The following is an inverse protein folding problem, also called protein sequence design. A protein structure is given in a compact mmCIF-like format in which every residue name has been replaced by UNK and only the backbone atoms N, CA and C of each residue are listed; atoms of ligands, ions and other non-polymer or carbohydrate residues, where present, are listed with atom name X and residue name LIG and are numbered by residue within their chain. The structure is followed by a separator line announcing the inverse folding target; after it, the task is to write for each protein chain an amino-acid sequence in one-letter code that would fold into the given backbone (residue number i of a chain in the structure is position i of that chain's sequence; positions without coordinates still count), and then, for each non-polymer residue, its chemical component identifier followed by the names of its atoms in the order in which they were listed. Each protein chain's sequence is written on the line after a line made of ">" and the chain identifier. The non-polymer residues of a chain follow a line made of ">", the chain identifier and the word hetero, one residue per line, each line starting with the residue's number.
data_IF_507947585445
#
_entry.id   IF_507947585445
#
_cell.length_a   1.000
_cell.length_b   1.000
_cell.length_c   1.000
_cell.angle_alpha   90.00
_cell.angle_beta   90.00
_cell.angle_gamma   90.00
#
_symmetry.space_group_name_H-M   'P 1'
#
loop_
_entity.id
_entity.type
_entity.pdbx_description
1 polymer ?
#
# COMPACT_ATOMS: atom_id res chain seq x y z
N UNK A 1 14.54 -38.12 12.93
CA UNK A 1 13.66 -37.37 12.66
C UNK A 1 12.72 -38.51 11.70
N UNK A 2 12.00 -38.55 12.07
CA UNK A 2 10.82 -39.64 11.78
C UNK A 2 9.87 -39.18 10.61
N UNK A 3 10.74 -38.94 9.29
CA UNK A 3 9.94 -38.94 7.58
C UNK A 3 8.33 -39.16 8.11
N UNK A 4 7.59 -38.10 7.48
CA UNK A 4 5.98 -37.30 7.43
C UNK A 4 5.62 -39.16 6.45
N UNK A 5 4.75 -39.82 6.91
CA UNK A 5 4.54 -40.92 6.03
C UNK A 5 3.69 -40.39 4.73
N UNK A 6 2.91 -38.95 5.02
CA UNK A 6 1.85 -38.69 3.71
C UNK A 6 3.03 -38.05 2.93
N UNK A 7 4.17 -38.16 2.31
CA UNK A 7 4.55 -37.59 0.99
C UNK A 7 5.51 -36.38 1.48
N UNK A 8 6.77 -35.97 1.12
CA UNK A 8 6.83 -33.99 1.11
C UNK A 8 6.09 -33.37 -0.36
N UNK A 9 5.70 -32.05 0.04
CA UNK A 9 4.98 -31.69 -1.21
C UNK A 9 6.23 -30.33 -1.11
N UNK A 10 7.41 -30.80 -1.51
CA UNK A 10 8.67 -29.66 -1.90
C UNK A 10 7.99 -28.35 -3.12
N UNK A 11 8.09 -27.09 -2.90
CA UNK A 11 8.14 -26.54 -3.94
C UNK A 11 6.60 -25.26 -3.83
N UNK A 12 6.68 -24.15 -4.86
CA UNK A 12 5.59 -23.63 -4.97
C UNK A 12 4.27 -23.85 -5.90
N UNK A 13 3.27 -23.76 -5.00
CA UNK A 13 2.08 -24.36 -5.90
C UNK A 13 0.89 -23.14 -5.54
N UNK A 14 0.24 -22.71 -7.12
CA UNK A 14 -0.60 -21.37 -7.08
C UNK A 14 -1.79 -22.05 -6.19
N UNK A 15 -2.12 -21.04 -5.27
CA UNK A 15 -3.54 -20.92 -4.68
C UNK A 15 -4.31 -19.04 -5.21
N UNK A 16 -5.75 -19.51 -4.13
CA UNK A 16 -6.26 -18.41 -4.39
C UNK A 16 -6.70 -17.87 -3.11
N UNK A 17 -6.70 -16.52 -2.42
CA UNK A 17 -7.29 -16.20 -1.04
C UNK A 17 -8.89 -16.53 -1.29
N UNK A 18 -9.92 -17.23 -0.69
CA UNK A 18 -10.88 -17.41 -0.25
C UNK A 18 -11.24 -16.45 1.39
N UNK A 19 -10.62 -16.08 2.36
CA UNK A 19 -10.97 -15.43 3.32
C UNK A 19 -9.66 -14.62 3.88
N UNK A 20 -9.56 -13.32 4.42
CA UNK A 20 -8.33 -12.66 5.26
C UNK A 20 -9.03 -12.72 6.51
N UNK A 21 -8.23 -13.55 7.89
CA UNK A 21 -8.93 -12.91 8.79
C UNK A 21 -7.54 -11.70 9.26
N UNK A 22 -7.80 -10.47 9.73
CA UNK A 22 -6.99 -9.62 9.39
C UNK A 22 -6.28 -9.19 11.15
N UNK A 23 -6.64 -10.14 12.00
CA UNK A 23 -6.45 -9.81 13.69
C UNK A 23 -5.53 -11.17 13.90
N UNK A 24 -5.82 -11.98 12.70
CA UNK A 24 -4.99 -13.26 12.96
C UNK A 24 -4.01 -13.44 11.93
N UNK A 25 -3.55 -12.33 11.26
CA UNK A 25 -2.81 -12.49 9.61
C UNK A 25 -2.75 -13.53 9.15
N UNK A 26 -4.00 -14.49 9.12
CA UNK A 26 -4.10 -16.32 8.44
C UNK A 26 -5.14 -16.46 7.09
N UNK A 27 -5.16 -16.52 5.87
CA UNK A 27 -5.80 -16.43 4.73
C UNK A 27 -6.33 -18.04 4.76
N UNK A 28 -7.85 -18.02 4.19
CA UNK A 28 -7.97 -19.34 3.49
C UNK A 28 -7.92 -19.50 2.63
N UNK A 29 -7.52 -20.71 1.99
CA UNK A 29 -6.52 -21.08 0.57
C UNK A 29 -7.17 -21.86 -0.23
N UNK A 30 -7.62 -21.71 -1.40
CA UNK A 30 -8.04 -23.09 -2.18
C UNK A 30 -6.70 -23.37 -2.68
N UNK A 31 -6.54 -24.36 -3.05
CA UNK A 31 -5.82 -24.89 -3.92
C UNK A 31 -6.02 -25.91 -5.27
N UNK A 32 -5.92 -25.44 -6.14
CA UNK A 32 -6.72 -25.79 -7.41
C UNK A 32 -6.05 -27.40 -7.67
N UNK A 33 -7.54 -28.61 -7.71
CA UNK A 33 -6.82 -29.75 -7.82
C UNK A 33 -6.45 -30.35 -6.70
N UNK A 34 -6.26 -30.02 -5.36
CA UNK A 34 -5.92 -30.25 -4.00
C UNK A 34 -7.25 -30.29 -3.35
N UNK A 35 -8.02 -28.86 -3.45
CA UNK A 35 -9.05 -28.74 -2.17
C UNK A 35 -10.16 -28.88 -3.00
N UNK A 36 -10.70 -29.15 -4.12
CA UNK A 36 -11.75 -29.00 -5.00
C UNK A 36 -12.70 -30.32 -4.23
N UNK A 37 -14.03 -29.73 -3.49
CA UNK A 37 -14.96 -29.71 -2.84
C UNK A 37 -15.13 -30.09 -1.47
N UNK A 38 -13.44 -29.41 -0.80
CA UNK A 38 -13.60 -29.26 0.58
C UNK A 38 -14.70 -28.07 1.01
N UNK A 39 -15.53 -28.55 2.11
CA UNK A 39 -16.09 -27.94 3.23
C UNK A 39 -15.53 -26.74 3.64
N UNK A 40 -14.40 -26.71 4.16
CA UNK A 40 -13.46 -26.04 4.66
C UNK A 40 -11.79 -25.61 4.11
N UNK A 41 -11.22 -24.46 3.45
CA UNK A 41 -10.21 -24.23 3.33
C UNK A 41 -9.06 -23.96 3.93
N UNK A 42 -7.98 -24.81 4.17
CA UNK A 42 -6.72 -24.82 4.70
C UNK A 42 -6.66 -23.69 4.93
N UNK A 43 -6.21 -23.22 6.33
CA UNK A 43 -5.86 -22.15 6.80
C UNK A 43 -3.84 -21.81 6.62
N UNK A 44 -3.50 -20.75 5.76
CA UNK A 44 -2.39 -20.18 5.75
C UNK A 44 -1.95 -19.59 6.18
N UNK A 45 -0.48 -19.22 7.03
CA UNK A 45 0.28 -18.36 7.37
C UNK A 45 1.05 -17.38 6.19
N UNK A 46 1.31 -16.32 6.73
CA UNK A 46 1.52 -14.98 5.78
C UNK A 46 2.74 -14.87 6.05
N UNK A 47 4.24 -14.87 4.53
CA UNK A 47 5.69 -14.96 4.63
C UNK A 47 6.00 -13.62 4.66
N UNK A 48 6.29 -12.75 5.58
CA UNK A 48 6.23 -11.66 5.88
C UNK A 48 7.97 -11.16 4.90
N UNK A 49 7.67 -10.43 3.73
CA UNK A 49 9.28 -9.77 4.07
C UNK A 49 10.17 -9.43 4.66
N UNK A 50 11.67 -9.59 4.63
CA UNK A 50 12.72 -9.26 5.81
C UNK A 50 12.12 -7.68 5.45
N UNK A 51 12.14 -7.01 6.48
CA UNK A 51 11.99 -5.29 6.42
C UNK A 51 10.22 -5.01 6.92
N UNK A 52 8.93 -5.83 6.54
CA UNK A 52 7.93 -5.80 6.92
C UNK A 52 7.73 -6.43 7.96
N UNK A 53 7.88 -5.70 9.56
CA UNK A 53 7.82 -6.62 10.80
C UNK A 53 6.06 -6.35 11.06
N UNK A 54 5.77 -7.44 10.74
CA UNK A 54 3.94 -7.71 11.23
C UNK A 54 3.84 -6.69 12.58
N UNK A 55 5.08 -7.20 13.44
CA UNK A 55 4.70 -6.45 14.90
C UNK A 55 6.02 -5.94 15.52
N UNK A 56 6.24 -4.79 15.31
CA UNK A 56 7.42 -3.85 15.46
C UNK A 56 7.17 -2.99 16.02
N UNK A 57 6.86 -2.36 17.42
CA UNK A 57 6.91 -1.24 17.99
C UNK A 57 5.25 -1.11 17.75
N UNK A 58 4.95 1.09 17.11
CA UNK A 58 4.21 1.01 16.73
C UNK A 58 4.32 0.96 14.52
N UNK A 59 4.81 0.52 14.43
CA UNK A 59 5.43 0.70 12.82
C UNK A 59 5.08 -0.72 12.30
N UNK A 60 4.18 -1.85 13.17
CA UNK A 60 3.94 -3.30 12.32
C UNK A 60 3.05 -2.66 11.13
N UNK A 61 3.71 -3.62 10.33
CA UNK A 61 3.37 -3.39 8.70
C UNK A 61 2.62 -4.35 8.39
N UNK A 62 0.93 -3.97 8.05
CA UNK A 62 -0.24 -4.73 7.24
C UNK A 62 0.31 -4.72 6.18
N UNK A 63 0.29 -6.00 5.24
CA UNK A 63 -0.17 -6.29 3.41
C UNK A 63 -1.49 -6.84 3.32
N UNK A 64 -2.06 -5.58 2.96
CA UNK A 64 -3.18 -6.17 2.14
C UNK A 64 -3.64 -7.20 1.24
N UNK A 65 -4.25 -7.88 1.62
CA UNK A 65 -4.98 -9.29 1.12
C UNK A 65 -6.29 -9.49 1.36
N UNK A 66 -7.22 -9.88 -0.32
CA UNK A 66 -8.23 -9.62 -0.14
C UNK A 66 -8.77 -11.39 -0.95
N UNK A 67 -10.34 -11.00 -0.79
CA UNK A 67 -10.85 -12.81 -1.21
C UNK A 67 -10.45 -12.43 -2.78
N UNK A 68 -9.77 -13.45 -3.38
CA UNK A 68 -9.97 -13.81 -4.96
C UNK A 68 -8.37 -13.63 -5.51
N UNK A 69 -7.56 -12.62 -4.00
CA UNK A 69 -6.50 -12.60 -5.09
C UNK A 69 -5.39 -13.63 -5.47
N UNK A 70 -4.62 -14.07 -6.26
CA UNK A 70 -3.74 -14.97 -6.71
C UNK A 70 -2.29 -15.23 -5.94
N UNK A 71 -2.07 -16.10 -5.36
CA UNK A 71 -0.99 -16.25 -4.91
C UNK A 71 -0.12 -17.70 -4.82
N UNK A 72 1.13 -17.49 -4.63
CA UNK A 72 1.99 -18.38 -4.44
C UNK A 72 2.08 -18.79 -2.91
N UNK A 73 1.97 -20.07 -2.98
CA UNK A 73 1.79 -20.97 -1.33
C UNK A 73 3.34 -21.54 -1.58
N UNK A 74 3.60 -21.96 -0.35
CA UNK A 74 4.49 -23.45 -0.04
C UNK A 74 4.39 -24.14 1.19
N UNK A 75 4.82 -24.99 1.44
CA UNK A 75 4.56 -25.67 2.54
C UNK A 75 5.56 -25.91 3.69
N UNK A 76 5.27 -25.47 5.07
CA UNK A 76 6.62 -25.54 5.99
C UNK A 76 7.19 -27.00 6.30
N UNK A 77 8.11 -26.90 5.81
CA UNK A 77 9.39 -28.41 5.67
C UNK A 77 8.94 -29.46 4.56
N UNK A 78 7.86 -28.63 3.88
CA UNK A 78 7.03 -29.61 3.06
C UNK A 78 5.98 -30.49 3.43
N UNK A 79 5.18 -30.18 4.34
CA UNK A 79 4.51 -30.67 5.24
C UNK A 79 2.65 -29.96 5.03
N UNK A 80 2.09 -30.59 4.06
CA UNK A 80 1.16 -30.19 3.12
C UNK A 80 -0.27 -29.33 3.94
N UNK A 81 -0.12 -30.11 5.65
CA UNK A 81 -0.85 -29.53 6.80
C UNK A 81 -0.20 -27.75 7.25
N UNK A 82 0.17 -27.54 7.12
CA UNK A 82 1.08 -26.09 7.28
C UNK A 82 1.32 -24.96 5.95
N UNK A 83 0.65 -25.14 5.20
CA UNK A 83 0.72 -23.69 4.09
C UNK A 83 1.21 -22.39 4.58
N UNK A 84 2.37 -21.89 3.73
CA UNK A 84 2.41 -20.76 4.01
C UNK A 84 2.29 -19.65 2.82
N UNK A 85 1.85 -18.89 2.63
CA UNK A 85 1.54 -17.96 1.39
C UNK A 85 3.00 -17.00 1.31
N UNK A 86 3.69 -17.28 0.01
CA UNK A 86 4.97 -16.97 -0.01
C UNK A 86 5.21 -15.49 -1.09
N UNK A 87 4.05 -15.22 -1.94
CA UNK A 87 3.89 -13.52 -2.56
C UNK A 87 2.44 -14.06 -3.26
N UNK A 88 2.52 -12.83 -4.03
CA UNK A 88 1.61 -12.76 -4.55
C UNK A 88 1.58 -13.14 -6.07
N UNK A 89 0.96 -13.91 -6.77
CA UNK A 89 1.12 -14.26 -8.18
C UNK A 89 0.50 -13.65 -9.29
N UNK A 90 1.09 -13.41 -10.66
CA UNK A 90 0.73 -12.66 -12.10
C UNK A 90 -0.57 -13.25 -12.09
N UNK A 91 -1.49 -12.68 -12.17
CA UNK A 91 -2.55 -12.96 -12.66
C UNK A 91 -2.73 -13.08 -14.41
N UNK A 92 -1.70 -13.44 -14.94
CA UNK A 92 -0.78 -13.49 -16.24
C UNK A 92 -1.85 -12.45 -17.61
N UNK A 93 -2.85 -11.65 -17.06
CA UNK A 93 -4.31 -10.86 -18.32
C UNK A 93 -4.36 -9.38 -17.28
N UNK A 94 -4.66 -8.65 -17.72
CA UNK A 94 -5.25 -6.93 -16.84
C UNK A 94 -4.21 -6.80 -16.17
N UNK A 95 -2.37 -7.01 -16.06
CA UNK A 95 -1.65 -6.23 -15.70
C UNK A 95 -1.95 -4.68 -15.85
N UNK A 96 -1.64 -3.75 -14.61
CA UNK A 96 -1.22 -2.66 -14.81
C UNK A 96 0.45 -2.46 -15.33
N UNK A 97 0.24 -1.56 -16.51
CA UNK A 97 1.50 -1.25 -17.05
C UNK A 97 2.33 0.27 -16.41
N UNK A 98 3.61 0.37 -16.28
CA UNK A 98 4.02 1.25 -15.65
C UNK A 98 3.42 2.08 -14.30
N UNK A 99 2.44 1.31 -13.70
CA UNK A 99 2.07 1.84 -12.24
C UNK A 99 2.07 0.90 -11.19
N UNK A 100 2.96 1.08 -10.12
CA UNK A 100 3.07 0.16 -8.72
C UNK A 100 1.74 1.42 -7.85
N UNK A 101 1.41 0.59 -7.65
CA UNK A 101 0.35 1.16 -6.56
C UNK A 101 0.09 0.27 -4.93
N UNK A 102 -0.33 1.35 -3.90
CA UNK A 102 -0.07 0.76 -2.68
C UNK A 102 -1.33 1.42 -2.16
N UNK A 103 -2.45 0.11 -1.77
CA UNK A 103 -3.73 0.29 -1.60
C UNK A 103 -4.02 0.22 0.08
N UNK A 104 -4.58 0.75 0.64
CA UNK A 104 -5.20 -0.10 2.18
C UNK A 104 -6.20 0.85 3.06
N UNK A 105 -7.12 0.54 3.83
CA UNK A 105 -7.73 1.72 4.54
C UNK A 105 -6.69 2.91 4.90
N UNK A 106 -5.63 2.64 5.54
CA UNK A 106 -5.14 3.86 5.74
C UNK A 106 -3.48 3.57 6.04
N UNK A 107 -2.81 4.30 5.13
CA UNK A 107 -1.30 4.67 4.87
C UNK A 107 -0.16 5.67 5.34
N UNK A 108 0.39 5.49 6.12
CA UNK A 108 1.07 5.94 6.86
C UNK A 108 2.92 5.79 6.53
N UNK A 109 3.70 7.01 6.10
CA UNK A 109 4.32 6.99 6.00
C UNK A 109 5.53 7.61 6.94
N UNK A 110 6.71 7.29 7.92
CA UNK A 110 6.89 7.61 9.24
C UNK A 110 9.06 7.46 8.21
N UNK A 111 9.48 8.86 8.52
CA UNK A 111 10.88 8.77 8.24
C UNK A 111 11.74 9.83 9.77
N UNK A 112 12.79 9.59 10.37
CA UNK A 112 13.28 10.27 11.44
C UNK A 112 13.75 11.02 10.87
N UNK A 113 14.42 11.77 9.75
CA UNK A 113 14.88 12.57 8.84
C UNK A 113 13.88 13.35 7.79
N UNK A 114 14.20 13.16 6.82
CA UNK A 114 13.83 13.68 5.88
C UNK A 114 12.75 13.07 4.76
N UNK A 115 11.97 12.51 4.32
CA UNK A 115 10.88 12.21 3.71
C UNK A 115 10.84 13.13 1.86
N UNK A 116 11.40 12.70 1.05
CA UNK A 116 11.24 13.62 -0.24
C UNK A 116 10.28 12.91 -1.38
N UNK A 117 9.60 13.49 -1.95
CA UNK A 117 8.82 12.90 -3.31
C UNK A 117 9.25 14.08 -4.80
N UNK A 118 10.02 12.94 -4.85
CA UNK A 118 10.09 13.55 -6.95
C UNK A 118 9.41 13.00 -7.64
N UNK A 119 8.69 13.85 -8.64
CA UNK A 119 8.63 13.72 -9.57
C UNK A 119 7.74 14.18 -10.68
N UNK A 120 7.28 14.30 -12.01
CA UNK A 120 7.13 15.64 -12.62
C UNK A 120 5.74 16.20 -12.29
N UNK A 121 5.13 15.14 -11.58
CA UNK A 121 3.92 15.85 -10.86
C UNK A 121 3.70 15.03 -9.90
N UNK A 122 3.00 16.18 -8.32
CA UNK A 122 2.16 15.04 -7.21
C UNK A 122 1.26 15.76 -7.55
N UNK A 123 0.34 14.90 -7.83
CA UNK A 123 -1.47 15.02 -7.24
C UNK A 123 -1.50 14.78 -5.79
N UNK A 124 -2.29 15.52 -5.33
CA UNK A 124 -3.60 15.13 -3.87
C UNK A 124 -4.75 15.27 -3.91
N UNK A 125 -5.35 14.73 -4.02
CA UNK A 125 -6.82 14.18 -4.23
C UNK A 125 -7.55 13.99 -3.18
N UNK A 126 -7.60 14.94 -2.07
CA UNK A 126 -8.26 14.78 -0.80
C UNK A 126 -9.16 15.71 -0.33
N UNK A 127 -10.23 15.28 0.43
CA UNK A 127 -10.94 16.26 0.51
C UNK A 127 -10.08 17.96 2.03
N UNK A 128 -9.00 17.00 2.91
CA UNK A 128 -8.86 18.30 3.67
C UNK A 128 -7.24 17.67 2.96
N UNK A 129 -6.18 18.78 3.02
CA UNK A 129 -4.64 18.91 3.09
C UNK A 129 -4.47 19.51 4.08
N UNK A 130 -3.67 18.75 5.69
CA UNK A 130 -3.32 19.36 6.66
C UNK A 130 -1.71 19.61 6.53
N UNK A 131 -1.20 20.62 7.06
CA UNK A 131 0.32 21.01 6.89
C UNK A 131 0.42 21.53 8.54
N UNK A 132 1.54 20.77 9.15
CA UNK A 132 1.65 21.13 10.64
C UNK A 132 3.12 21.46 10.43
N UNK A 133 3.10 22.74 10.80
CA UNK A 133 4.56 23.38 9.91
C UNK A 133 4.20 24.45 9.38
N UNK A 134 5.88 25.14 8.82
CA UNK A 134 6.09 26.50 8.03
C UNK A 134 6.06 25.99 6.79
N UNK A 135 5.07 26.26 6.00
CA UNK A 135 4.97 25.84 4.42
C UNK A 135 5.70 27.08 3.24
N UNK A 136 6.86 26.42 2.44
CA UNK A 136 7.53 27.31 1.65
C UNK A 136 7.06 27.04 0.43
N UNK A 137 6.26 27.61 -0.67
CA UNK A 137 5.74 27.14 -2.02
C UNK A 137 6.66 27.74 -3.24
N UNK A 138 7.59 26.85 -3.67
CA UNK A 138 8.54 27.76 -4.78
C UNK A 138 8.24 27.59 -6.11
N UNK A 139 7.98 28.46 -6.82
CA UNK A 139 7.16 28.17 -8.16
C UNK A 139 6.35 29.25 -8.75
N UNK A 140 6.11 29.12 -9.77
CA UNK A 140 5.46 30.44 -10.96
C UNK A 140 4.10 30.76 -10.64
N UNK A 141 3.56 29.96 -9.72
CA UNK A 141 1.85 30.14 -9.55
C UNK A 141 1.83 29.76 -8.21
N UNK A 142 0.97 30.62 -7.41
CA UNK A 142 -0.07 29.50 -6.18
C UNK A 142 -1.32 30.02 -6.27
N UNK A 143 -2.62 29.16 -6.42
CA UNK A 143 -3.85 29.41 -7.45
C UNK A 143 -4.62 28.81 -6.18
N UNK A 144 -6.03 29.32 -6.02
CA UNK A 144 -7.05 29.04 -5.15
C UNK A 144 -8.29 29.73 -5.75
N UNK A 145 -8.81 28.53 -6.06
CA UNK A 145 -10.62 28.82 -6.36
C UNK A 145 -10.50 29.74 -7.78
N UNK A 146 -9.35 29.04 -8.84
CA UNK A 146 -9.19 29.55 -10.24
C UNK A 146 -8.16 30.97 -10.31
N UNK A 147 -8.45 32.10 -8.71
CA UNK A 147 -6.97 32.73 -8.73
C UNK A 147 -6.02 32.94 -8.07
N UNK A 148 -4.92 33.60 -9.06
CA UNK A 148 -3.74 33.28 -8.45
C UNK A 148 -3.65 34.24 -6.99
N UNK A 149 -2.84 33.64 -6.47
CA UNK A 149 -2.45 34.25 -4.86
C UNK A 149 -1.35 34.88 -4.82
N UNK A 150 -0.47 34.79 -5.29
CA UNK A 150 1.41 34.48 -5.54
C UNK A 150 1.69 36.30 -5.48
N UNK A 151 1.34 36.51 -7.19
CA UNK A 151 2.19 38.06 -6.98
C UNK A 151 0.89 38.84 -7.73
N UNK A 152 -0.47 38.42 -8.48
CA UNK A 152 -1.29 39.22 -8.86
C UNK A 152 -2.53 39.46 -8.41
N UNK A 153 -2.69 38.99 -6.93
CA UNK A 153 -4.01 39.02 -6.86
C UNK A 153 -4.22 40.66 -6.34
N UNK A 154 -5.54 41.43 -6.30
CA UNK A 154 -6.12 42.29 -6.22
C UNK A 154 -7.40 42.31 -5.66
N UNK A 155 -7.83 43.38 -4.74
CA UNK A 155 -9.34 43.41 -4.28
C UNK A 155 -9.30 44.85 -5.21
N UNK A 156 -11.28 44.45 -5.42
CA UNK A 156 -11.61 45.61 -5.85
C UNK A 156 -12.51 46.43 -5.10
N UNK A 157 -12.67 47.90 -5.60
CA UNK A 157 -13.12 48.81 -4.40
C UNK A 157 -12.25 49.42 -4.01
N UNK A 158 -11.34 48.88 -3.67
CA UNK A 158 -10.19 49.90 -3.05
C UNK A 158 -9.49 50.65 -4.19
N UNK A 159 -9.80 52.13 -3.95
CA UNK A 159 -9.21 53.01 -4.90
C UNK A 159 -7.49 52.60 -4.09
N UNK A 160 -6.61 52.15 -5.61
CA UNK A 160 -5.17 52.54 -5.17
C UNK A 160 -4.56 53.74 -4.53
N UNK A 161 -3.48 53.48 -3.47
CA UNK A 161 -3.47 54.79 -3.16
C UNK A 161 -2.08 55.21 -4.16
N UNK A 162 -1.21 56.30 -4.18
CA UNK A 162 -0.55 56.48 -4.75
C UNK A 162 1.11 55.78 -4.42
N UNK A 163 1.00 55.15 -3.69
CA UNK A 163 2.17 54.75 -3.31
C UNK A 163 2.29 52.73 -3.22
N UNK A 164 2.80 52.58 -4.60
CA UNK A 164 3.47 50.93 -4.44
C UNK A 164 3.96 50.89 -2.84
N UNK A 165 3.28 49.42 -2.55
CA UNK A 165 3.98 48.43 -1.94
C UNK A 165 5.31 48.46 -1.76
N UNK A 166 6.52 48.65 -1.04
CA UNK A 166 7.59 48.19 -0.85
C UNK A 166 7.74 46.43 -1.69
N UNK A 167 8.86 45.82 -1.86
CA UNK A 167 9.06 44.27 -1.75
C UNK A 167 8.60 43.79 -0.88
N UNK A 168 7.80 42.77 -0.36
CA UNK A 168 7.65 42.81 1.19
C UNK A 168 8.80 42.26 2.02
N UNK A 169 9.02 42.67 2.77
CA UNK A 169 9.57 42.52 4.30
C UNK A 169 9.50 41.56 5.18
#
# INVERSE_FOLDING_TARGET
>A
MTANNYGQMPGRYPAIVQSYDQDRRTCRIEIPGITDGADVFPEAEIEYPIGDKARSGSDGTEIEILPGDTIWIAFIGGDSRYPIITGYRNPQAGNSIDWRRFHHANIEFIADGMMRLNAETVEINAANVIVNGDTAVVGSSLTHNSKNVGSTHRHDSVQSGSDNTGSPV
#
